data_IF_479102256168
#
_entry.id   IF_479102256168
#
_cell.length_a   1.000
_cell.length_b   1.000
_cell.length_c   1.000
_cell.angle_alpha   90.00
_cell.angle_beta   90.00
_cell.angle_gamma   90.00
#
_symmetry.space_group_name_H-M   'P 1'
#
loop_
_entity.id
_entity.type
_entity.pdbx_description
1 polymer ?
#
# COMPACT_ATOMS: atom_id res chain seq x y z
N UNK A 1 30.22 7.80 -16.76
CA UNK A 1 28.89 7.52 -16.40
C UNK A 1 27.71 6.84 -16.44
N UNK A 2 27.88 5.77 -17.72
CA UNK A 2 26.71 4.58 -17.59
C UNK A 2 26.99 3.46 -16.52
N UNK A 3 28.27 3.36 -15.82
CA UNK A 3 28.69 1.92 -15.18
C UNK A 3 28.83 2.66 -13.28
N UNK A 4 28.86 4.28 -13.53
CA UNK A 4 28.98 4.66 -12.00
C UNK A 4 27.19 4.99 -11.18
N UNK A 5 26.88 3.70 -11.01
CA UNK A 5 25.45 4.00 -9.97
C UNK A 5 25.63 5.20 -8.76
N UNK A 6 27.07 5.05 -8.16
CA UNK A 6 26.59 6.17 -6.54
C UNK A 6 26.35 7.44 -7.35
N UNK A 7 27.59 8.21 -8.23
CA UNK A 7 27.41 9.54 -9.00
C UNK A 7 26.54 9.17 -9.80
N UNK A 8 25.57 8.50 -10.52
CA UNK A 8 24.22 8.71 -11.28
C UNK A 8 23.41 9.35 -9.77
N UNK A 9 23.08 8.37 -8.76
CA UNK A 9 22.16 8.53 -7.52
C UNK A 9 22.56 9.97 -6.65
N UNK A 10 23.63 10.20 -6.40
CA UNK A 10 23.80 11.74 -5.80
C UNK A 10 23.46 12.93 -6.69
N UNK A 11 23.82 12.87 -8.25
CA UNK A 11 23.02 13.79 -9.12
C UNK A 11 22.05 13.44 -9.09
N UNK A 12 20.85 12.77 -9.43
CA UNK A 12 19.43 12.81 -9.56
C UNK A 12 19.00 13.14 -8.23
N UNK A 13 19.49 12.60 -7.01
CA UNK A 13 19.07 13.33 -5.90
C UNK A 13 19.06 14.54 -5.42
N UNK A 14 20.17 15.39 -6.00
CA UNK A 14 20.44 16.49 -5.87
C UNK A 14 19.20 17.58 -6.80
N UNK A 15 19.32 17.02 -7.81
CA UNK A 15 18.72 17.48 -9.09
C UNK A 15 17.02 17.66 -8.80
N UNK A 16 16.67 16.49 -7.53
CA UNK A 16 15.48 15.94 -7.35
C UNK A 16 14.67 16.18 -6.29
N UNK A 17 14.91 17.64 -5.79
CA UNK A 17 13.98 18.26 -4.33
C UNK A 17 12.92 16.99 -4.08
N UNK A 18 12.78 16.61 -2.70
CA UNK A 18 11.86 15.98 -2.30
C UNK A 18 10.64 16.59 -2.02
N UNK A 19 9.69 16.31 -2.88
CA UNK A 19 8.21 16.56 -2.70
C UNK A 19 7.21 16.12 -1.50
N UNK A 20 6.15 16.69 -1.42
CA UNK A 20 5.64 16.34 -0.29
C UNK A 20 4.39 15.75 -0.89
N UNK A 21 4.02 16.22 -2.29
CA UNK A 21 2.26 15.70 -2.36
C UNK A 21 3.12 14.54 -3.30
N UNK A 22 3.08 13.30 -2.96
CA UNK A 22 3.10 12.79 -3.50
C UNK A 22 2.03 11.58 -4.15
N UNK A 23 1.57 10.75 -4.60
CA UNK A 23 0.40 9.94 -5.24
C UNK A 23 0.80 8.70 -5.17
N UNK A 24 0.56 7.85 -4.56
CA UNK A 24 0.55 5.90 -4.61
C UNK A 24 -1.48 5.69 -5.47
N UNK A 25 -0.59 5.31 -6.34
CA UNK A 25 -1.74 4.47 -7.48
C UNK A 25 -1.51 3.44 -7.43
N UNK A 26 -2.65 2.52 -6.71
CA UNK A 26 -3.17 1.10 -6.89
C UNK A 26 -3.70 0.78 -8.34
N UNK A 27 -3.68 0.40 -9.42
CA UNK A 27 -4.45 -0.26 -10.20
C UNK A 27 -4.36 -1.72 -10.39
N UNK A 28 -5.40 -2.49 -10.72
CA UNK A 28 -5.83 -4.11 -10.90
C UNK A 28 -6.44 -4.09 -11.93
N UNK A 29 -6.55 -5.14 -12.66
CA UNK A 29 -7.73 -5.61 -13.70
C UNK A 29 -7.35 -7.16 -14.08
N UNK A 30 -8.94 -7.56 -14.20
CA UNK A 30 -8.81 -8.68 -14.12
C UNK A 30 -9.77 -9.06 -15.51
N UNK A 31 -9.41 -10.24 -16.28
CA UNK A 31 -10.31 -10.71 -17.06
C UNK A 31 -10.64 -11.98 -17.04
N UNK A 32 -12.36 -12.81 -17.56
CA UNK A 32 -12.21 -13.69 -16.93
C UNK A 32 -14.26 -13.88 -17.17
N UNK A 33 -14.46 -15.43 -17.24
CA UNK A 33 -15.71 -15.99 -17.57
C UNK A 33 -16.59 -15.25 -15.83
N UNK A 34 -17.63 -14.42 -16.01
CA UNK A 34 -18.84 -13.51 -15.26
C UNK A 34 -19.85 -14.00 -15.85
N UNK A 35 -20.94 -14.61 -14.97
CA UNK A 35 -22.34 -15.51 -15.66
C UNK A 35 -22.57 -15.66 -17.14
N UNK A 36 -21.32 -16.51 -17.72
CA UNK A 36 -21.18 -17.33 -18.95
C UNK A 36 -20.85 -16.49 -20.05
N UNK A 37 -20.43 -15.20 -19.42
CA UNK A 37 -19.81 -14.08 -20.36
C UNK A 37 -18.71 -13.67 -19.77
N UNK A 38 -17.67 -13.41 -21.39
CA UNK A 38 -16.52 -13.01 -20.81
C UNK A 38 -17.02 -11.61 -20.39
N UNK A 39 -15.55 -10.76 -19.65
CA UNK A 39 -16.09 -10.03 -18.88
C UNK A 39 -14.46 -9.30 -18.33
N UNK A 40 -14.28 -8.11 -18.08
CA UNK A 40 -12.88 -7.06 -17.13
C UNK A 40 -13.94 -6.52 -15.82
N UNK A 41 -12.84 -6.79 -15.07
CA UNK A 41 -13.32 -5.98 -14.05
C UNK A 41 -11.66 -5.22 -13.87
N UNK A 42 -12.01 -4.08 -13.18
CA UNK A 42 -10.60 -2.95 -13.30
C UNK A 42 -11.26 -2.32 -11.50
N UNK A 43 -9.66 -1.94 -10.76
CA UNK A 43 -9.81 -1.42 -9.50
C UNK A 43 -8.81 -0.32 -10.04
N UNK A 44 -9.30 0.69 -9.38
CA UNK A 44 -8.25 1.78 -9.11
C UNK A 44 -8.24 2.52 -7.95
N UNK A 45 -7.40 3.04 -7.09
CA UNK A 45 -7.56 4.16 -6.05
C UNK A 45 -6.06 4.70 -5.97
N UNK A 46 -6.47 6.09 -5.70
CA UNK A 46 -5.33 6.93 -5.56
C UNK A 46 -5.18 7.58 -4.12
N UNK A 47 -3.88 7.18 -3.78
CA UNK A 47 -3.65 7.72 -1.80
C UNK A 47 -2.99 9.18 -2.04
N UNK A 48 -3.20 10.18 -1.44
CA UNK A 48 -2.68 11.37 -1.11
C UNK A 48 -2.06 11.74 -0.23
N UNK A 49 -1.37 12.38 0.32
CA UNK A 49 -1.08 13.09 1.55
C UNK A 49 -2.38 12.66 2.59
N UNK A 50 -1.89 12.45 3.97
CA UNK A 50 -3.17 12.37 4.96
C UNK A 50 -2.74 12.97 6.20
N UNK A 51 -3.90 13.60 7.34
CA UNK A 51 -3.32 13.98 8.52
C UNK A 51 -3.76 13.02 9.04
N UNK A 52 -2.89 12.54 10.09
CA UNK A 52 -2.83 11.43 10.83
C UNK A 52 -2.52 12.10 12.14
N UNK A 53 -3.36 11.96 13.54
CA UNK A 53 -2.47 12.82 14.90
C UNK A 53 -2.12 13.68 14.64
N UNK A 54 -2.50 14.80 13.64
CA UNK A 54 -2.13 16.14 13.77
C UNK A 54 -0.90 16.47 12.87
N UNK A 55 -0.32 14.97 12.17
CA UNK A 55 1.13 15.56 11.39
C UNK A 55 0.48 15.35 10.13
N UNK A 56 1.21 16.03 9.01
CA UNK A 56 0.85 15.18 7.63
C UNK A 56 1.99 14.57 7.17
N UNK A 57 0.96 13.38 6.36
CA UNK A 57 1.95 11.75 5.92
C UNK A 57 1.79 12.05 4.94
N UNK A 58 3.09 11.94 4.16
CA UNK A 58 2.73 11.52 2.49
C UNK A 58 2.64 10.13 2.26
N UNK A 59 1.40 9.89 1.06
CA UNK A 59 1.15 8.83 0.67
C UNK A 59 2.12 7.73 0.59
N UNK A 60 2.78 7.73 0.50
CA UNK A 60 3.71 6.30 0.36
C UNK A 60 4.13 5.91 1.56
N UNK A 61 4.48 7.02 2.45
CA UNK A 61 4.72 6.69 4.02
C UNK A 61 3.64 6.32 4.63
N UNK A 62 2.49 6.88 5.14
CA UNK A 62 1.66 6.28 5.59
C UNK A 62 0.60 5.25 5.17
N UNK A 63 0.63 4.63 3.39
CA UNK A 63 0.13 3.64 2.94
C UNK A 63 1.44 2.35 3.20
N UNK A 64 2.47 2.69 3.67
CA UNK A 64 3.44 1.38 3.51
C UNK A 64 3.06 1.12 5.16
N UNK A 65 3.15 1.94 6.01
CA UNK A 65 3.30 1.99 7.37
C UNK A 65 1.80 1.57 8.15
N UNK A 66 0.47 1.61 7.17
CA UNK A 66 -0.37 1.85 7.90
C UNK A 66 -1.02 0.18 7.33
N UNK A 67 -0.61 -0.42 6.60
CA UNK A 67 -1.17 -1.79 6.10
C UNK A 67 -0.15 -2.47 6.90
N UNK A 68 1.55 -2.34 6.95
CA UNK A 68 2.36 -3.56 8.05
C UNK A 68 1.39 -3.20 9.80
N UNK A 69 0.91 -1.94 9.93
CA UNK A 69 0.86 -1.82 11.55
C UNK A 69 -1.08 -3.17 11.39
N UNK A 70 -1.92 -2.47 10.67
CA UNK A 70 -3.07 -3.48 10.31
C UNK A 70 -2.72 -4.99 10.57
N UNK A 71 -1.89 -5.43 9.99
CA UNK A 71 -1.28 -6.49 9.66
C UNK A 71 -1.05 -7.08 11.32
N UNK A 72 0.22 -6.60 11.80
CA UNK A 72 0.61 -6.61 13.11
C UNK A 72 -0.67 -6.43 13.95
N UNK A 73 -1.85 -5.93 13.79
CA UNK A 73 -3.15 -5.78 15.39
C UNK A 73 -3.83 -6.74 15.17
N UNK A 74 -3.78 -7.23 13.74
CA UNK A 74 -4.77 -8.41 13.54
C UNK A 74 -3.67 -9.69 14.13
N UNK A 75 -2.45 -9.63 14.40
CA UNK A 75 -1.79 -10.90 14.36
C UNK A 75 -2.00 -10.75 16.39
N UNK A 76 -1.72 -9.68 16.78
CA UNK A 76 -1.44 -9.61 18.83
C UNK A 76 -2.78 -9.52 18.79
N UNK A 77 -4.36 -9.34 18.04
CA UNK A 77 -5.59 -9.66 18.27
C UNK A 77 -6.24 -11.28 18.38
N UNK A 78 -4.92 -11.93 17.60
CA UNK A 78 -5.45 -13.01 17.35
C UNK A 78 -6.16 -13.83 15.83
N UNK A 79 -6.80 -12.84 15.56
CA UNK A 79 -7.26 -12.65 14.03
C UNK A 79 -6.58 -13.31 12.36
N UNK A 80 -5.55 -13.44 12.95
CA UNK A 80 -4.79 -14.18 11.74
C UNK A 80 -3.59 -15.10 12.58
N UNK A 81 -3.06 -16.18 12.47
CA UNK A 81 -2.60 -17.10 12.93
C UNK A 81 -0.77 -16.04 13.10
N UNK A 82 -0.87 -16.43 14.66
CA UNK A 82 0.88 -15.83 15.24
C UNK A 82 2.19 -16.95 15.15
N UNK A 83 1.35 -17.87 14.53
CA UNK A 83 3.14 -18.81 14.22
C UNK A 83 3.10 -19.26 12.66
N UNK A 84 3.71 -19.83 12.35
CA UNK A 84 4.20 -20.12 10.90
C UNK A 84 4.37 -18.16 9.68
N UNK A 85 4.19 -19.17 8.53
CA UNK A 85 4.05 -18.19 7.62
C UNK A 85 2.98 -17.51 6.90
N UNK A 86 2.58 -16.62 7.17
CA UNK A 86 1.20 -16.15 6.83
C UNK A 86 1.16 -15.44 5.22
N UNK A 87 0.66 -15.99 4.13
CA UNK A 87 0.89 -14.93 2.84
C UNK A 87 -0.39 -13.96 2.88
N UNK A 88 -0.11 -13.22 2.30
CA UNK A 88 -1.26 -12.16 2.44
C UNK A 88 -2.57 -12.26 1.78
N UNK A 89 -2.80 -13.04 0.39
CA UNK A 89 -3.41 -13.96 0.46
C UNK A 89 -4.33 -14.52 0.90
N UNK A 90 -3.75 -15.02 2.29
CA UNK A 90 -5.03 -15.45 3.28
C UNK A 90 -5.34 -14.87 4.08
N UNK A 91 -5.26 -13.64 4.25
CA UNK A 91 -5.54 -12.72 4.95
C UNK A 91 -6.97 -12.22 4.05
N UNK A 92 -8.08 -12.07 5.03
CA UNK A 92 -9.54 -11.78 4.85
C UNK A 92 -9.05 -9.90 4.50
N UNK A 93 -9.69 -9.62 3.26
CA UNK A 93 -9.62 -8.32 3.62
C UNK A 93 -11.14 -7.22 4.15
N UNK A 94 -11.27 -7.86 4.79
CA UNK A 94 -12.48 -6.81 5.45
C UNK A 94 -11.89 -7.00 6.54
N UNK A 95 -11.52 -8.38 7.05
CA UNK A 95 -10.68 -7.95 8.63
C UNK A 95 -9.67 -7.01 8.48
N UNK A 96 -8.75 -7.03 7.69
CA UNK A 96 -7.96 -5.88 7.75
C UNK A 96 -8.40 -4.36 7.56
N UNK A 97 -9.65 -4.24 6.45
CA UNK A 97 -9.77 -2.77 6.42
C UNK A 97 -10.61 -2.57 7.68
N UNK A 98 -11.15 -3.11 8.42
CA UNK A 98 -11.52 -3.32 9.80
C UNK A 98 -10.88 -3.21 10.81
N UNK A 99 -9.25 -3.20 10.87
CA UNK A 99 -8.58 -2.55 11.75
C UNK A 99 -8.32 -0.81 11.84
N UNK A 100 -8.17 -0.27 12.87
CA UNK A 100 -7.76 1.06 13.31
C UNK A 100 -7.17 2.07 12.06
N UNK A 101 -5.93 1.24 11.41
CA UNK A 101 -5.00 1.59 10.40
C UNK A 101 -5.24 1.35 9.17
N UNK A 102 -6.09 0.42 9.00
CA UNK A 102 -7.08 -0.74 7.72
C UNK A 102 -7.92 0.21 7.36
N UNK A 103 -8.54 1.09 7.96
CA UNK A 103 -10.00 1.99 7.41
C UNK A 103 -8.99 3.37 6.74
N UNK A 104 -7.89 3.20 6.88
CA UNK A 104 -7.53 4.45 6.00
C UNK A 104 -7.37 4.45 4.36
N UNK A 105 -7.31 2.85 4.29
CA UNK A 105 -7.78 2.39 2.74
C UNK A 105 -8.87 2.56 2.30
N UNK A 106 -10.24 2.67 3.11
CA UNK A 106 -11.84 2.95 2.49
C UNK A 106 -11.72 4.44 2.57
#
# INVERSE_FOLDING_TARGET
>A
MKDDKQNIEEVLTNAKPPVRDDIVYVYAVAEGMQNGKMAREEFYKAYTPKMIDGKEWRAISWTTAASIVAVVNMVAEGKIPNKEFVKQEDISLDAFLSTPTGEFFV
#
